data_IF_631178764638
#
_entry.id   IF_631178764638
#
_cell.length_a   1.000
_cell.length_b   1.000
_cell.length_c   1.000
_cell.angle_alpha   90.00
_cell.angle_beta   90.00
_cell.angle_gamma   90.00
#
_symmetry.space_group_name_H-M   'P 1'
#
loop_
_entity.id
_entity.type
_entity.pdbx_description
1 polymer ?
#
# COMPACT_ATOMS: atom_id res chain seq x y z
N UNK A 1 16.28 13.19 7.58
CA UNK A 1 15.94 11.91 7.90
C UNK A 1 15.16 11.56 8.91
N UNK A 2 14.22 10.80 8.41
CA UNK A 2 13.09 11.29 9.51
C UNK A 2 13.10 10.53 10.89
N UNK A 3 13.32 11.44 11.81
CA UNK A 3 13.27 10.52 13.47
C UNK A 3 12.62 9.14 13.43
N UNK A 4 12.63 8.15 13.50
CA UNK A 4 11.66 6.92 14.01
C UNK A 4 11.29 7.97 15.90
N UNK A 5 10.47 8.49 15.99
CA UNK A 5 9.99 8.42 17.33
C UNK A 5 9.24 7.25 17.79
N UNK A 6 9.61 6.49 18.81
CA UNK A 6 8.90 5.18 19.23
C UNK A 6 7.57 5.74 19.32
N UNK A 7 6.73 4.86 19.27
CA UNK A 7 5.37 5.07 19.35
C UNK A 7 5.16 5.03 20.89
N UNK A 8 4.47 6.14 21.26
CA UNK A 8 4.21 6.18 22.90
C UNK A 8 3.05 5.40 23.06
N UNK A 9 2.98 4.74 24.17
CA UNK A 9 1.65 3.89 24.77
C UNK A 9 0.47 3.90 24.18
N UNK A 10 0.21 5.18 24.39
CA UNK A 10 -1.17 5.96 24.13
C UNK A 10 -1.28 5.61 22.59
N UNK A 11 -0.72 6.10 21.56
CA UNK A 11 -0.38 6.04 20.24
C UNK A 11 -1.01 4.12 19.45
N UNK A 12 -0.37 3.27 20.48
CA UNK A 12 -0.44 2.09 20.45
C UNK A 12 -2.14 1.64 21.22
N UNK A 13 -2.16 2.01 22.09
CA UNK A 13 -3.78 1.95 22.26
C UNK A 13 -4.50 2.40 21.23
N UNK A 14 -4.86 3.27 21.15
CA UNK A 14 -5.71 4.36 19.58
C UNK A 14 -5.45 3.53 18.96
N UNK A 15 -4.25 2.98 18.40
CA UNK A 15 -4.01 2.33 17.11
C UNK A 15 -4.62 0.79 17.43
N UNK A 16 -4.83 0.28 18.01
CA UNK A 16 -5.48 -0.93 18.30
C UNK A 16 -6.93 -0.92 18.29
N UNK A 17 -7.66 0.11 19.14
CA UNK A 17 -9.15 0.49 18.66
C UNK A 17 -8.87 0.66 17.72
N UNK A 18 -8.47 1.59 16.78
CA UNK A 18 -8.93 1.45 15.37
C UNK A 18 -8.98 0.14 14.33
N UNK A 19 -7.70 -0.64 14.79
CA UNK A 19 -7.91 -1.65 14.21
C UNK A 19 -8.91 -2.46 14.43
N UNK A 20 -9.14 -2.90 15.65
CA UNK A 20 -9.99 -3.54 16.56
C UNK A 20 -11.70 -3.22 15.71
N UNK A 21 -11.77 -1.84 15.79
CA UNK A 21 -13.25 -1.67 14.74
C UNK A 21 -13.26 -2.34 13.17
N UNK A 22 -11.65 -1.70 12.26
CA UNK A 22 -12.01 -2.48 11.56
C UNK A 22 -11.71 -3.44 10.47
N UNK A 23 -11.46 -4.48 11.69
CA UNK A 23 -10.95 -5.84 11.93
C UNK A 23 -11.62 -6.79 12.61
N UNK A 24 -12.92 -6.15 13.43
CA UNK A 24 -13.70 -6.90 14.86
C UNK A 24 -12.33 -8.37 14.95
N UNK A 25 -11.86 -7.53 15.82
CA UNK A 25 -11.29 -8.34 17.03
C UNK A 25 -11.86 -8.37 18.08
N UNK A 26 -12.39 -9.30 18.78
CA UNK A 26 -13.00 -9.81 19.95
C UNK A 26 -11.92 -9.57 21.02
N UNK A 27 -10.80 -9.31 21.08
CA UNK A 27 -9.13 -9.39 22.24
C UNK A 27 -8.89 -7.97 22.42
N UNK A 28 -8.52 -8.31 23.91
CA UNK A 28 -8.51 -7.10 24.53
C UNK A 28 -6.50 -6.67 24.19
N UNK A 29 -6.41 -5.56 24.53
CA UNK A 29 -5.22 -4.69 23.85
C UNK A 29 -3.54 -5.40 24.14
N UNK A 30 -3.46 -6.12 25.46
CA UNK A 30 -2.49 -7.41 26.10
C UNK A 30 -2.75 -8.43 25.15
N UNK A 31 -3.89 -9.09 24.45
CA UNK A 31 -3.85 -10.35 23.80
C UNK A 31 -3.52 -10.21 22.21
N UNK A 32 -3.66 -8.92 22.02
CA UNK A 32 -3.49 -8.21 20.58
C UNK A 32 -1.96 -8.35 20.52
N UNK A 33 -0.94 -7.43 21.60
CA UNK A 33 0.17 -7.08 21.78
C UNK A 33 0.85 -8.57 21.90
N UNK A 34 0.62 -9.27 22.19
CA UNK A 34 0.75 -11.21 21.97
C UNK A 34 1.14 -11.56 21.05
N UNK A 35 -0.28 -11.12 20.05
CA UNK A 35 0.21 -11.66 18.65
C UNK A 35 0.96 -11.12 17.82
N UNK A 36 2.17 -11.65 17.51
CA UNK A 36 2.71 -11.19 16.51
C UNK A 36 3.01 -10.91 15.46
N UNK A 37 1.49 -10.94 14.89
CA UNK A 37 1.13 -10.46 13.07
C UNK A 37 0.62 -9.34 13.93
N UNK A 38 -0.44 -9.22 14.68
CA UNK A 38 -1.40 -8.08 14.70
C UNK A 38 -0.64 -6.76 15.64
N UNK A 39 0.24 -7.44 16.81
CA UNK A 39 1.23 -6.19 17.10
C UNK A 39 2.21 -5.70 16.01
N UNK A 40 2.16 -6.53 15.56
CA UNK A 40 3.42 -5.42 14.11
C UNK A 40 2.40 -4.40 13.20
N UNK A 41 1.24 -5.18 13.08
CA UNK A 41 0.15 -4.49 12.38
C UNK A 41 -0.05 -2.59 13.33
N UNK A 42 -0.30 -3.07 14.31
CA UNK A 42 -0.76 -2.21 15.89
C UNK A 42 0.56 -1.01 15.39
N UNK A 43 1.51 -1.50 15.63
CA UNK A 43 2.92 -0.22 15.58
C UNK A 43 3.01 0.26 14.09
N UNK A 44 2.66 -0.01 13.24
CA UNK A 44 2.82 0.21 12.35
C UNK A 44 1.58 1.35 11.85
N UNK A 45 0.56 0.78 12.00
CA UNK A 45 -0.28 2.14 12.52
C UNK A 45 -0.15 3.17 13.20
N UNK A 46 0.12 2.90 14.33
CA UNK A 46 0.69 4.09 15.51
C UNK A 46 2.16 4.86 14.97
N UNK A 47 3.40 4.14 13.94
CA UNK A 47 4.27 4.95 13.24
C UNK A 47 3.85 5.94 12.38
N UNK A 48 2.28 5.19 11.43
CA UNK A 48 1.91 5.93 10.48
C UNK A 48 0.14 5.88 10.48
N UNK A 49 0.12 7.53 11.72
CA UNK A 49 -1.69 7.25 11.62
C UNK A 49 -2.13 7.70 10.51
N UNK A 50 -1.66 8.58 9.20
CA UNK A 50 -2.27 8.98 8.07
C UNK A 50 -2.78 7.85 6.84
N UNK A 51 -1.43 6.57 7.33
CA UNK A 51 -1.85 5.42 6.59
C UNK A 51 -3.21 4.31 6.94
N UNK A 52 -3.38 4.50 8.35
CA UNK A 52 -4.62 3.42 8.76
C UNK A 52 -5.78 3.64 8.43
N UNK A 53 -6.00 5.31 8.52
CA UNK A 53 -7.44 5.98 8.06
C UNK A 53 -7.76 6.09 6.63
N UNK A 54 -6.80 6.03 5.91
CA UNK A 54 -7.24 6.72 4.18
C UNK A 54 -7.20 5.56 3.26
N UNK A 55 -8.52 5.27 3.05
CA UNK A 55 -8.95 4.27 1.48
C UNK A 55 -7.83 4.87 0.60
N UNK A 56 -7.38 3.84 0.15
CA UNK A 56 -6.36 3.75 -0.88
C UNK A 56 -7.27 5.12 -1.70
N UNK A 57 -6.95 6.10 -1.94
CA UNK A 57 -7.53 7.01 -2.94
C UNK A 57 -7.54 6.32 -4.26
N UNK A 58 -8.60 6.42 -5.14
CA UNK A 58 -8.31 5.00 -6.24
C UNK A 58 -7.20 5.53 -7.04
N UNK A 59 -6.31 5.52 -7.43
CA UNK A 59 -5.29 5.55 -8.33
C UNK A 59 -5.70 6.27 -9.56
N UNK A 60 -6.15 7.39 -9.92
CA UNK A 60 -6.91 7.47 -11.35
C UNK A 60 -5.60 6.93 -12.18
N UNK A 61 -5.58 6.23 -13.17
CA UNK A 61 -4.50 5.75 -14.32
C UNK A 61 -3.75 7.03 -14.29
N UNK A 62 -3.11 7.63 -13.75
CA UNK A 62 -1.68 8.63 -14.72
C UNK A 62 -1.09 7.95 -15.62
N UNK A 63 -1.68 7.03 -16.94
CA UNK A 63 -1.21 7.01 -17.71
C UNK A 63 -0.90 8.76 -18.49
N UNK A 64 0.10 9.10 -17.95
CA UNK A 64 0.69 10.64 -18.83
C UNK A 64 1.51 9.84 -20.29
N UNK A 65 0.68 10.06 -21.21
CA UNK A 65 1.56 9.76 -22.36
C UNK A 65 2.97 10.60 -22.36
N UNK A 66 3.81 9.64 -22.08
CA UNK A 66 5.10 10.35 -22.45
C UNK A 66 5.27 11.23 -23.63
N UNK A 67 5.10 12.42 -23.41
CA UNK A 67 5.34 13.24 -24.78
C UNK A 67 6.90 12.93 -25.03
N UNK A 68 6.57 12.55 -26.24
CA UNK A 68 8.34 12.42 -26.95
C UNK A 68 8.20 13.65 -27.28
N UNK A 69 9.45 14.43 -26.92
CA UNK A 69 10.57 15.40 -27.75
C UNK A 69 10.54 15.63 -28.42
N UNK A 70 9.90 16.15 -29.58
CA UNK A 70 10.41 16.28 -31.68
C UNK A 70 11.78 16.47 -31.48
N UNK A 71 12.72 15.60 -31.92
CA UNK A 71 13.94 15.22 -32.31
C UNK A 71 14.04 14.08 -32.58
N UNK A 72 14.46 14.27 -34.30
CA UNK A 72 14.87 13.45 -35.26
C UNK A 72 15.40 12.35 -34.27
N UNK A 73 15.24 10.42 -35.31
CA UNK A 73 16.13 9.59 -35.35
C UNK A 73 14.69 8.37 -36.28
N UNK A 74 14.82 8.49 -37.65
CA UNK A 74 13.72 7.25 -37.85
C UNK A 74 14.56 5.90 -38.15
N UNK A 75 14.94 5.27 -36.59
CA UNK A 75 15.28 3.96 -36.71
C UNK A 75 14.56 3.10 -35.50
N UNK A 76 12.84 3.29 -35.46
CA UNK A 76 12.65 2.02 -34.80
C UNK A 76 12.06 0.95 -35.89
N UNK A 77 13.05 -0.28 -35.68
CA UNK A 77 12.16 -1.69 -36.25
C UNK A 77 11.28 -2.04 -35.23
N UNK A 78 10.55 -2.11 -35.83
CA UNK A 78 8.97 -2.77 -35.55
C UNK A 78 9.40 -3.99 -35.36
N UNK A 79 9.31 -4.44 -33.97
CA UNK A 79 9.39 -5.66 -33.14
C UNK A 79 7.50 -6.05 -33.63
N UNK A 80 7.15 -6.93 -34.65
CA UNK A 80 6.23 -7.50 -34.72
C UNK A 80 5.68 -8.41 -33.82
N UNK A 81 4.62 -7.48 -33.50
CA UNK A 81 3.74 -8.33 -31.92
C UNK A 81 3.52 -10.27 -32.55
N UNK A 82 3.83 -11.04 -31.52
CA UNK A 82 3.47 -11.89 -32.31
C UNK A 82 2.00 -12.17 -31.73
N UNK A 83 1.01 -12.23 -32.65
CA UNK A 83 0.26 -12.82 -32.62
C UNK A 83 -0.47 -14.41 -31.78
N UNK A 84 -0.77 -13.98 -30.82
CA UNK A 84 -1.14 -15.42 -29.94
C UNK A 84 -2.21 -15.81 -30.41
N UNK A 85 -2.74 -16.82 -31.62
CA UNK A 85 -3.36 -17.72 -31.49
C UNK A 85 -3.88 -18.40 -30.61
N UNK A 86 -5.27 -18.57 -30.15
CA UNK A 86 -5.80 -19.91 -29.15
C UNK A 86 -6.06 -20.50 -29.66
N UNK A 87 -5.70 -21.55 -30.32
CA UNK A 87 -6.46 -22.56 -30.95
C UNK A 87 -7.20 -23.37 -29.72
N UNK A 88 -8.91 -23.19 -29.93
CA UNK A 88 -9.85 -23.60 -29.25
C UNK A 88 -10.72 -25.12 -29.86
N UNK A 89 -9.89 -26.36 -29.50
CA UNK A 89 -10.24 -27.65 -29.58
C UNK A 89 -10.25 -28.71 -28.36
#
# INVERSE_FOLDING_TARGET
MAHATEPTDQMLREACARMAERFRWADDFEAVMQDRVRSRMVRIAARHPAAAGRAPAPRAPSCRPLQPSAGCLPFIDRKRAAAGERDDD
#
